data_IF_319188862021
#
_entry.id   IF_319188862021
#
_cell.length_a   1.000
_cell.length_b   1.000
_cell.length_c   1.000
_cell.angle_alpha   90.00
_cell.angle_beta   90.00
_cell.angle_gamma   90.00
#
_symmetry.space_group_name_H-M   'P 1'
#
loop_
_entity.id
_entity.type
_entity.pdbx_description
1 polymer ?
#
# COMPACT_ATOMS: atom_id res chain seq x y z
N UNK A 1 6.14 4.89 -5.26
CA UNK A 1 4.96 4.34 -4.52
C UNK A 1 4.21 6.13 -5.38
N UNK A 2 2.99 5.53 -6.06
CA UNK A 2 1.44 6.71 -6.59
C UNK A 2 0.80 7.18 -5.39
N UNK A 3 0.71 8.71 -5.45
CA UNK A 3 0.00 9.17 -4.41
C UNK A 3 -1.59 8.61 -4.71
N UNK A 4 -2.03 7.96 -3.75
CA UNK A 4 -3.48 7.62 -3.48
C UNK A 4 -4.82 8.58 -4.16
N UNK A 5 -6.33 7.91 -3.80
CA UNK A 5 -7.19 8.63 -4.74
C UNK A 5 -8.09 9.74 -3.82
N UNK A 6 -6.91 10.43 -3.42
CA UNK A 6 -7.38 11.16 -2.04
C UNK A 6 -8.46 11.77 -2.53
N UNK A 7 -9.57 11.95 -3.81
CA UNK A 7 -10.83 12.97 -3.95
C UNK A 7 -11.71 11.99 -3.38
N UNK A 8 -11.57 10.52 -3.45
CA UNK A 8 -12.49 9.36 -2.67
C UNK A 8 -12.23 9.18 -0.94
N UNK A 9 -11.62 9.56 -0.46
CA UNK A 9 -11.25 9.95 1.06
C UNK A 9 -12.32 9.81 1.67
N UNK A 10 -12.73 9.35 2.74
CA UNK A 10 -13.62 9.64 4.06
C UNK A 10 -13.57 11.05 4.71
N UNK A 11 -12.53 11.19 4.78
CA UNK A 11 -12.07 12.83 5.18
C UNK A 11 -12.68 13.79 4.50
N UNK A 12 -12.37 13.38 2.36
CA UNK A 12 -13.13 14.72 1.30
C UNK A 12 -14.13 14.17 1.64
N UNK A 13 -15.09 13.24 1.53
CA UNK A 13 -16.38 13.18 1.94
C UNK A 13 -17.21 13.89 2.86
N UNK A 14 -16.79 13.73 4.38
CA UNK A 14 -17.19 13.80 5.68
C UNK A 14 -17.15 15.83 5.51
N UNK A 15 -16.23 16.32 4.61
CA UNK A 15 -15.77 17.77 4.49
C UNK A 15 -16.83 18.07 3.22
N UNK A 16 -17.57 17.03 2.66
CA UNK A 16 -18.22 17.89 1.78
C UNK A 16 -19.97 16.57 2.04
N UNK A 17 -20.76 16.77 2.57
CA UNK A 17 -22.04 15.60 3.25
C UNK A 17 -23.21 15.93 2.74
N UNK A 18 -23.25 17.00 1.39
CA UNK A 18 -24.23 16.97 0.54
C UNK A 18 -23.80 16.67 -0.89
N UNK A 19 -22.79 16.00 -1.24
CA UNK A 19 -22.33 15.71 -2.43
C UNK A 19 -21.64 14.21 -2.32
N UNK A 20 -22.16 13.06 -3.20
CA UNK A 20 -21.76 12.25 -3.05
C UNK A 20 -20.97 11.25 -4.05
N UNK A 21 -20.10 10.36 -3.87
CA UNK A 21 -18.78 10.19 -4.94
C UNK A 21 -17.58 11.06 -4.70
N UNK A 22 -16.66 10.94 -5.33
CA UNK A 22 -15.40 11.49 -5.53
C UNK A 22 -15.39 12.89 -6.13
N UNK A 23 -14.04 13.66 -5.28
CA UNK A 23 -13.76 15.05 -5.71
C UNK A 23 -13.12 14.86 -6.66
N UNK A 24 -13.72 15.09 -8.40
CA UNK A 24 -12.64 14.95 -9.38
C UNK A 24 -11.62 16.12 -9.63
N UNK A 25 -11.43 17.08 -9.03
CA UNK A 25 -10.13 17.89 -9.08
C UNK A 25 -9.10 18.00 -8.41
N UNK A 26 -9.62 16.73 -7.23
CA UNK A 26 -7.81 16.08 -6.15
C UNK A 26 -7.95 14.71 -6.59
N UNK A 27 -8.68 14.18 -7.28
CA UNK A 27 -8.45 13.23 -8.15
C UNK A 27 -7.31 13.44 -9.39
N UNK A 28 -7.77 14.62 -10.34
CA UNK A 28 -7.34 15.24 -11.37
C UNK A 28 -5.36 15.63 -10.97
N UNK A 29 -5.45 16.36 -9.57
CA UNK A 29 -4.38 16.09 -9.45
C UNK A 29 -3.08 15.24 -9.04
N UNK A 30 -3.74 14.56 -8.40
CA UNK A 30 -2.85 13.33 -7.52
C UNK A 30 -2.73 12.87 -9.60
N UNK A 31 -3.27 11.99 -10.38
CA UNK A 31 -3.08 11.26 -11.20
C UNK A 31 -1.79 12.15 -12.47
N UNK A 32 -2.30 13.69 -12.36
CA UNK A 32 -0.96 14.16 -12.74
C UNK A 32 0.31 13.86 -12.14
N UNK A 33 0.25 14.44 -11.19
CA UNK A 33 1.52 14.19 -10.30
C UNK A 33 1.92 12.61 -10.51
N UNK A 34 0.88 11.61 -10.66
CA UNK A 34 1.28 10.75 -10.57
C UNK A 34 2.12 10.21 -12.23
N UNK A 35 1.58 10.52 -13.04
CA UNK A 35 1.89 10.80 -14.10
C UNK A 35 3.34 11.39 -14.45
N UNK A 36 3.86 12.15 -13.99
CA UNK A 36 4.92 12.75 -14.00
C UNK A 36 6.14 12.11 -12.94
N UNK A 37 5.60 11.23 -12.20
CA UNK A 37 6.27 10.39 -10.92
C UNK A 37 6.53 8.93 -12.06
N UNK A 38 5.83 8.46 -12.99
CA UNK A 38 5.76 7.25 -13.62
C UNK A 38 7.05 8.05 -14.43
N UNK A 39 6.87 9.09 -15.42
CA UNK A 39 7.32 9.27 -16.23
C UNK A 39 8.99 9.52 -15.88
N UNK A 40 9.18 9.75 -14.55
CA UNK A 40 10.71 10.13 -14.29
C UNK A 40 11.41 8.88 -14.23
N UNK A 41 10.59 7.98 -13.26
CA UNK A 41 11.63 6.53 -13.99
C UNK A 41 12.38 6.40 -15.08
N UNK A 42 11.26 6.76 -16.02
CA UNK A 42 11.78 6.35 -17.64
C UNK A 42 13.27 7.58 -17.95
N UNK A 43 13.55 8.69 -16.82
CA UNK A 43 13.98 9.33 -17.04
C UNK A 43 15.50 9.14 -16.17
N UNK A 44 15.41 8.72 -15.05
CA UNK A 44 16.53 8.56 -14.46
C UNK A 44 17.31 7.13 -13.95
N UNK A 45 16.51 6.17 -14.82
CA UNK A 45 16.83 4.52 -15.20
C UNK A 45 18.26 4.60 -16.42
N UNK A 46 18.26 5.39 -17.44
CA UNK A 46 19.54 5.57 -18.15
C UNK A 46 20.68 6.19 -17.21
N UNK A 47 20.57 7.11 -16.07
CA UNK A 47 21.34 7.98 -15.20
C UNK A 47 22.00 7.07 -14.11
N UNK A 48 21.41 6.02 -13.58
CA UNK A 48 21.56 4.92 -13.17
C UNK A 48 21.39 3.66 -13.20
N UNK A 49 22.35 3.19 -13.95
CA UNK A 49 22.35 1.69 -14.34
C UNK A 49 21.87 0.83 -13.30
N UNK A 50 22.95 0.84 -12.15
CA UNK A 50 23.09 -0.34 -11.10
C UNK A 50 21.86 -0.39 -10.05
N UNK A 51 20.83 0.31 -10.72
CA UNK A 51 19.45 0.80 -9.69
C UNK A 51 18.13 0.01 -10.18
N UNK A 52 17.16 -0.57 -9.68
CA UNK A 52 16.03 -0.76 -9.93
C UNK A 52 14.91 0.23 -10.17
N UNK A 53 14.80 0.70 -10.49
CA UNK A 53 13.17 2.39 -10.69
C UNK A 53 11.86 1.05 -10.69
N UNK A 54 11.01 1.11 -9.80
CA UNK A 54 9.83 0.59 -9.77
C UNK A 54 8.49 1.70 -9.34
N UNK A 55 7.89 1.94 -9.97
CA UNK A 55 6.93 2.75 -9.95
C UNK A 55 5.70 1.74 -9.55
N UNK A 56 5.24 1.28 -8.43
CA UNK A 56 3.76 0.96 -7.86
C UNK A 56 2.73 2.20 -8.08
N UNK A 57 1.40 1.72 -8.72
CA UNK A 57 0.49 2.60 -8.55
C UNK A 57 -0.85 2.36 -7.78
N UNK A 58 -0.45 2.38 -6.56
CA UNK A 58 -1.41 2.26 -6.05
C UNK A 58 -2.92 3.30 -6.01
N UNK A 59 -2.69 4.45 -6.79
CA UNK A 59 -4.01 5.01 -7.26
C UNK A 59 -4.61 4.17 -8.30
N UNK A 60 -4.44 3.19 -9.26
CA UNK A 60 -5.22 2.66 -10.09
C UNK A 60 -5.56 1.37 -9.31
N UNK A 61 -5.01 0.96 -8.05
CA UNK A 61 -5.11 -0.47 -7.48
C UNK A 61 -6.31 -0.29 -6.33
N UNK A 62 -5.96 1.14 -5.44
CA UNK A 62 -7.55 1.36 -4.86
C UNK A 62 -8.20 2.12 -5.28
N UNK A 63 -8.31 2.45 -6.91
CA UNK A 63 -9.22 3.30 -7.58
C UNK A 63 -10.56 2.40 -8.16
N UNK A 64 -9.67 0.94 -8.16
CA UNK A 64 -10.52 -0.22 -8.74
C UNK A 64 -11.00 -0.97 -7.61
N UNK A 65 -10.29 -0.85 -6.32
CA UNK A 65 -10.61 -1.68 -5.49
C UNK A 65 -12.36 -0.63 -4.90
N UNK A 66 -12.26 0.83 -4.68
CA UNK A 66 -13.50 1.76 -4.61
C UNK A 66 -14.65 1.77 -5.52
N UNK A 67 -14.41 1.54 -7.03
CA UNK A 67 -15.25 1.23 -7.97
C UNK A 67 -15.66 -0.33 -7.90
N UNK A 68 -15.38 -1.40 -7.05
CA UNK A 68 -15.83 -2.69 -7.24
C UNK A 68 -15.66 -3.43 -5.91
N UNK A 69 -15.75 -2.72 -4.50
CA UNK A 69 -15.11 -3.10 -3.35
C UNK A 69 -15.52 -4.85 -3.07
N UNK A 70 -16.64 -5.27 -3.34
CA UNK A 70 -17.13 -6.69 -3.21
C UNK A 70 -15.97 -8.03 -4.12
N UNK A 71 -16.44 -7.26 -5.59
CA UNK A 71 -15.65 -8.40 -6.24
C UNK A 71 -13.91 -8.44 -5.81
N UNK A 72 -13.54 -7.29 -4.50
CA UNK A 72 -12.11 -7.23 -4.77
C UNK A 72 -11.57 -7.82 -2.62
N UNK A 73 -13.39 -7.77 -2.22
CA UNK A 73 -13.36 -8.52 -0.58
C UNK A 73 -13.69 -7.55 0.49
N UNK A 74 -14.36 -6.44 0.13
CA UNK A 74 -14.45 -5.33 0.65
C UNK A 74 -16.17 -5.13 0.87
N UNK A 75 -16.28 -4.80 2.12
CA UNK A 75 -18.20 -4.50 2.57
C UNK A 75 -18.06 -3.10 2.21
N UNK A 76 -17.33 -2.23 2.59
CA UNK A 76 -17.56 -0.50 2.66
C UNK A 76 -16.07 0.00 1.69
N UNK A 77 -16.24 0.97 1.13
CA UNK A 77 -15.06 1.41 0.75
C UNK A 77 -15.41 3.45 1.00
N UNK A 78 -16.24 3.63 1.49
CA UNK A 78 -16.44 4.83 2.19
C UNK A 78 -16.71 5.24 3.32
N UNK A 79 -16.59 4.74 4.38
CA UNK A 79 -16.37 5.12 5.92
C UNK A 79 -15.08 4.56 6.12
N UNK A 80 -14.52 5.08 7.00
CA UNK A 80 -13.51 4.84 8.37
C UNK A 80 -13.52 3.67 8.83
N UNK A 81 -12.83 3.22 8.90
CA UNK A 81 -12.69 1.49 10.21
C UNK A 81 -12.82 2.10 11.58
N UNK A 82 -12.40 3.32 11.79
CA UNK A 82 -12.18 4.30 13.42
C UNK A 82 -13.25 5.23 13.45
N UNK A 83 -13.31 5.61 14.68
CA UNK A 83 -14.05 6.54 15.28
C UNK A 83 -12.39 7.68 14.67
N UNK A 84 -12.92 8.63 13.66
CA UNK A 84 -11.89 10.08 13.68
C UNK A 84 -12.29 10.67 13.97
N UNK A 85 -11.36 11.76 14.79
CA UNK A 85 -10.91 12.98 15.07
C UNK A 85 -12.26 14.32 14.42
N UNK A 86 -12.77 14.80 14.54
CA UNK A 86 -13.72 15.73 14.29
C UNK A 86 -13.16 16.93 13.77
N UNK A 87 -11.55 16.98 14.61
CA UNK A 87 -10.34 18.32 13.77
C UNK A 87 -10.18 17.55 12.66
N UNK A 88 -9.95 18.11 11.96
CA UNK A 88 -9.19 17.45 10.48
C UNK A 88 -10.08 16.11 9.99
N UNK A 89 -10.54 15.05 10.34
CA UNK A 89 -11.24 14.18 10.30
C UNK A 89 -10.68 13.01 9.18
N UNK A 90 -9.05 13.13 9.44
CA UNK A 90 -7.90 12.21 8.95
C UNK A 90 -7.53 10.77 9.73
N UNK A 91 -7.14 11.49 11.28
CA UNK A 91 -6.50 10.40 12.03
C UNK A 91 -7.78 10.06 13.25
N UNK A 92 -7.50 8.29 13.41
CA UNK A 92 -8.46 8.17 14.40
C UNK A 92 -7.97 8.90 15.58
N UNK A 93 -9.39 8.77 16.35
CA UNK A 93 -9.59 9.60 18.03
C UNK A 93 -8.86 8.62 19.10
N UNK A 94 -7.98 9.41 19.39
CA UNK A 94 -7.13 8.51 20.61
C UNK A 94 -8.33 7.78 21.84
N UNK A 95 -8.15 6.83 21.93
CA UNK A 95 -8.90 5.84 22.46
C UNK A 95 -10.64 5.67 22.03
N UNK A 96 -11.14 5.94 20.52
CA UNK A 96 -12.04 5.93 19.72
C UNK A 96 -11.78 4.33 19.70
N UNK A 97 -13.40 3.59 19.21
CA UNK A 97 -13.47 2.42 18.97
C UNK A 97 -13.28 2.26 17.40
N UNK A 98 -12.89 1.00 17.00
CA UNK A 98 -12.93 0.35 15.41
C UNK A 98 -13.54 -0.57 14.78
N UNK A 99 -13.54 -0.93 13.69
CA UNK A 99 -14.57 -2.03 12.92
C UNK A 99 -13.95 -3.23 13.39
N UNK A 100 -15.04 -4.15 13.81
CA UNK A 100 -15.10 -5.57 14.26
C UNK A 100 -14.07 -6.43 13.33
N UNK A 101 -14.49 -6.14 11.74
CA UNK A 101 -13.96 -6.38 10.81
C UNK A 101 -13.15 -5.59 9.95
N UNK A 102 -12.00 -5.64 10.16
CA UNK A 102 -11.02 -4.52 9.09
C UNK A 102 -10.82 -5.14 8.12
N UNK A 103 -10.78 -6.35 7.68
CA UNK A 103 -10.28 -6.52 6.36
C UNK A 103 -11.45 -6.29 5.23
N UNK A 104 -12.79 -5.87 5.62
CA UNK A 104 -13.99 -5.84 4.91
C UNK A 104 -13.66 -3.93 4.52
N UNK A 105 -13.02 -3.25 5.18
CA UNK A 105 -12.78 -1.73 4.84
C UNK A 105 -11.72 -1.96 4.21
N UNK A 106 -12.03 -1.01 3.43
CA UNK A 106 -11.13 -0.17 2.39
C UNK A 106 -10.06 0.53 3.18
N UNK A 107 -10.85 1.59 4.22
CA UNK A 107 -9.80 2.89 4.58
C UNK A 107 -10.08 2.44 6.33
N UNK A 108 -8.54 2.65 6.75
CA UNK A 108 -8.55 2.81 8.00
C UNK A 108 -9.03 3.90 9.34
N UNK A 109 -8.65 5.00 8.62
CA UNK A 109 -8.59 6.09 8.90
C UNK A 109 -9.66 7.15 7.85
N UNK A 110 -9.60 8.34 7.89
CA UNK A 110 -10.24 9.41 7.04
C UNK A 110 -9.20 9.49 5.69
N UNK A 111 -7.81 8.82 5.54
CA UNK A 111 -7.28 8.98 4.71
C UNK A 111 -6.34 7.67 3.98
N UNK A 112 -5.99 6.59 4.87
CA UNK A 112 -5.21 5.76 4.86
C UNK A 112 -5.64 4.24 4.52
N UNK A 113 -5.20 3.67 3.86
CA UNK A 113 -5.82 1.86 3.50
C UNK A 113 -5.44 1.56 5.02
N UNK A 114 -6.49 0.38 4.64
CA UNK A 114 -6.34 -0.41 5.55
C UNK A 114 -5.09 -1.80 5.22
N UNK A 115 -4.88 -2.20 6.56
CA UNK A 115 -3.97 -3.34 6.10
C UNK A 115 -4.28 -4.82 4.64
N UNK A 116 -5.31 -4.95 4.22
CA UNK A 116 -5.75 -5.43 3.42
C UNK A 116 -6.10 -5.26 2.26
N UNK A 117 -5.85 -3.69 1.79
CA UNK A 117 -5.56 -2.67 0.88
C UNK A 117 -4.13 -3.20 0.42
N UNK A 118 -3.36 -2.83 1.71
CA UNK A 118 -2.01 -2.74 1.54
C UNK A 118 -1.68 -4.27 0.87
N UNK A 119 -1.83 -5.20 1.50
CA UNK A 119 -1.75 -6.58 1.13
C UNK A 119 -1.92 -6.53 -0.28
N UNK A 120 -3.11 -6.31 -1.14
CA UNK A 120 -3.70 -6.22 -2.36
C UNK A 120 -2.95 -5.14 -3.40
N UNK A 121 -1.92 -4.32 -2.48
CA UNK A 121 -0.88 -3.19 -3.36
C UNK A 121 0.47 -3.78 -3.67
N UNK A 122 0.90 -4.42 -2.17
CA UNK A 122 2.02 -5.57 -2.23
C UNK A 122 1.80 -6.51 -3.46
N UNK A 123 0.68 -7.49 -3.38
CA UNK A 123 0.75 -8.73 -4.23
C UNK A 123 0.94 -7.91 -5.87
N UNK A 124 0.08 -6.67 -5.94
CA UNK A 124 0.27 -6.16 -7.58
C UNK A 124 1.15 -5.85 -7.44
N UNK A 125 2.26 -5.33 -6.77
CA UNK A 125 3.53 -4.68 -6.97
C UNK A 125 4.58 -6.04 -7.66
N UNK A 126 4.42 -7.14 -6.87
CA UNK A 126 5.29 -8.56 -7.14
C UNK A 126 4.84 -9.04 -8.71
N UNK A 127 3.30 -9.37 -8.93
CA UNK A 127 2.98 -10.56 -9.47
C UNK A 127 2.32 -9.88 -11.13
N UNK A 128 1.89 -8.38 -10.72
CA UNK A 128 1.34 -7.68 -11.62
C UNK A 128 1.95 -7.45 -13.06
N UNK A 129 1.89 -7.91 -14.18
CA UNK A 129 2.57 -7.58 -15.56
C UNK A 129 1.56 -6.68 -16.46
N UNK A 130 0.85 -6.10 -15.72
CA UNK A 130 -0.42 -5.05 -16.16
C UNK A 130 0.66 -3.62 -15.67
N UNK A 131 0.83 -3.36 -16.64
CA UNK A 131 2.27 -1.76 -16.87
C UNK A 131 1.33 -0.63 -16.52
N UNK A 132 -0.06 -0.43 -16.27
CA UNK A 132 -0.94 0.67 -15.45
C UNK A 132 -0.85 0.25 -13.96
N UNK A 133 -0.62 -1.03 -13.76
CA UNK A 133 -0.74 -1.32 -12.12
C UNK A 133 0.80 -1.60 -11.66
N UNK A 134 1.61 -1.65 -12.21
CA UNK A 134 3.34 -1.59 -12.04
C UNK A 134 4.19 -1.36 -13.19
N UNK A 135 5.21 -0.32 -13.10
CA UNK A 135 6.20 -0.28 -13.99
C UNK A 135 7.63 0.69 -13.83
N UNK A 136 8.24 0.13 -15.07
CA UNK A 136 8.45 -0.66 -16.23
C UNK A 136 7.81 -2.38 -16.07
N UNK A 137 8.57 -2.71 -14.62
CA UNK A 137 7.80 -4.15 -14.29
C UNK A 137 7.85 -4.13 -13.02
N UNK A 138 6.92 -5.36 -12.71
CA UNK A 138 7.21 -6.24 -11.32
C UNK A 138 8.38 -5.76 -10.71
N UNK A 139 7.97 -6.53 -9.03
CA UNK A 139 9.45 -6.46 -8.20
C UNK A 139 10.07 -7.93 -7.91
N UNK A 140 9.30 -8.72 -8.46
CA UNK A 140 9.37 -10.50 -8.36
C UNK A 140 11.27 -10.34 -8.86
N UNK A 141 11.83 -10.03 -9.11
CA UNK A 141 13.52 -9.40 -9.17
C UNK A 141 14.11 -9.03 -8.12
N UNK A 142 13.56 -8.51 -7.24
CA UNK A 142 14.10 -7.69 -5.66
C UNK A 142 13.84 -8.78 -4.67
N UNK A 143 15.08 -9.13 -4.06
CA UNK A 143 15.33 -10.41 -3.23
C UNK A 143 15.85 -10.56 -1.92
N UNK A 144 15.72 -9.44 -0.92
CA UNK A 144 16.21 -9.54 0.62
C UNK A 144 17.06 -10.34 1.11
N UNK A 145 18.89 -9.59 1.16
CA UNK A 145 19.68 -10.23 1.85
C UNK A 145 20.47 -9.14 2.49
N UNK A 146 20.21 -8.66 3.80
CA UNK A 146 20.61 -7.98 4.89
C UNK A 146 21.56 -8.91 5.78
N UNK A 147 22.45 -9.80 5.39
CA UNK A 147 23.16 -10.91 6.45
C UNK A 147 24.54 -10.26 6.30
N UNK A 148 24.79 -8.84 5.80
CA UNK A 148 26.04 -8.35 5.86
C UNK A 148 26.33 -7.02 6.57
N UNK A 149 24.99 -6.92 7.39
CA UNK A 149 24.81 -5.37 7.59
C UNK A 149 25.03 -5.83 9.70
N UNK A 150 26.24 -5.09 10.09
CA UNK A 150 25.94 -5.69 11.48
C UNK A 150 25.16 -4.06 12.58
N UNK A 151 24.11 -5.46 12.82
CA UNK A 151 23.40 -4.53 13.67
C UNK A 151 23.09 -5.38 14.85
N UNK A 152 22.13 -4.92 15.90
CA UNK A 152 21.91 -5.80 17.00
C UNK A 152 20.73 -6.34 17.09
N UNK A 153 19.73 -6.34 15.75
CA UNK A 153 18.47 -6.80 15.33
C UNK A 153 18.39 -7.90 15.00
N UNK A 154 18.49 -9.06 15.50
CA UNK A 154 18.47 -10.43 14.84
C UNK A 154 17.50 -11.20 15.16
N UNK A 155 17.22 -12.04 14.34
CA UNK A 155 15.61 -13.01 14.43
C UNK A 155 16.24 -14.23 14.37
N UNK A 156 17.44 -15.00 14.62
CA UNK A 156 18.08 -16.16 14.53
C UNK A 156 17.22 -17.34 15.65
N UNK A 157 16.01 -16.69 16.47
CA UNK A 157 15.96 -17.75 17.10
C UNK A 157 14.38 -17.96 16.95
N UNK A 158 13.72 -19.58 17.41
CA UNK A 158 12.08 -19.88 17.41
C UNK A 158 11.87 -18.83 18.13
N UNK A 159 10.25 -18.73 17.67
CA UNK A 159 9.30 -19.01 16.13
C UNK A 159 9.74 -18.72 15.19
N UNK A 160 10.67 -18.22 14.75
CA UNK A 160 11.44 -17.19 13.90
C UNK A 160 11.48 -18.41 12.65
N UNK A 161 11.52 -18.79 12.04
CA UNK A 161 12.00 -19.38 10.39
C UNK A 161 11.55 -21.02 10.95
N UNK A 162 10.43 -21.12 11.85
CA UNK A 162 10.06 -22.67 11.69
C UNK A 162 9.61 -23.33 10.36
N UNK A 163 9.21 -22.60 9.63
CA UNK A 163 8.25 -23.41 8.59
C UNK A 163 10.24 -23.19 7.38
N UNK A 164 10.91 -23.00 7.68
CA UNK A 164 12.06 -23.10 6.62
C UNK A 164 12.72 -24.43 7.30
N UNK A 165 13.26 -25.04 6.01
CA UNK A 165 14.30 -26.66 6.18
C UNK A 165 15.01 -26.63 6.58
N UNK A 166 16.02 -25.43 7.05
CA UNK A 166 17.56 -25.13 7.44
C UNK A 166 17.22 -24.28 9.20
N UNK A 167 15.84 -24.24 9.25
CA UNK A 167 15.25 -23.67 10.91
C UNK A 167 15.66 -21.99 10.38
N UNK A 168 15.79 -21.43 11.59
CA UNK A 168 15.87 -19.80 11.71
C UNK A 168 16.92 -19.30 10.86
N UNK A 169 16.36 -18.43 10.20
CA UNK A 169 17.24 -17.54 9.25
C UNK A 169 17.12 -16.06 9.42
N UNK A 170 17.25 -15.48 10.33
CA UNK A 170 17.84 -13.99 11.03
C UNK A 170 16.41 -13.19 10.36
N UNK A 171 14.89 -14.03 9.79
CA UNK A 171 13.91 -12.86 9.77
C UNK A 171 12.69 -12.88 10.51
N UNK A 172 12.08 -11.56 10.63
CA UNK A 172 10.91 -11.34 11.56
C UNK A 172 9.90 -12.19 10.98
N UNK A 173 9.82 -13.64 11.14
CA UNK A 173 8.20 -14.10 10.51
C UNK A 173 8.63 -15.62 10.79
N UNK A 174 7.25 -16.47 10.35
CA UNK A 174 7.70 -17.97 10.50
C UNK A 174 8.45 -18.35 9.32
N UNK A 175 8.33 -17.91 8.57
CA UNK A 175 9.01 -17.89 7.25
C UNK A 175 9.60 -16.69 5.66
N UNK A 176 8.99 -16.11 5.54
CA UNK A 176 9.06 -14.77 4.67
C UNK A 176 8.42 -13.49 4.94
N UNK A 177 8.51 -12.44 4.88
CA UNK A 177 7.91 -11.35 5.23
C UNK A 177 7.95 -10.48 3.79
N UNK A 178 7.93 -8.99 3.58
CA UNK A 178 7.02 -8.21 2.80
C UNK A 178 8.17 -7.86 2.44
N UNK A 179 9.72 -7.16 2.78
CA UNK A 179 10.89 -6.79 2.36
C UNK A 179 11.52 -8.06 1.72
N UNK A 180 11.29 -8.70 1.82
CA UNK A 180 12.21 -10.14 1.53
C UNK A 180 11.53 -10.52 -0.11
N UNK A 181 10.15 -9.74 -0.04
CA UNK A 181 10.38 -10.05 -1.90
C UNK A 181 10.47 -8.35 -2.42
N UNK A 182 10.78 -7.04 -1.88
CA UNK A 182 10.58 -5.65 -1.92
C UNK A 182 12.33 -5.21 -2.50
N UNK A 183 13.15 -5.93 -2.11
CA UNK A 183 14.77 -5.05 -2.13
C UNK A 183 15.42 -6.45 -2.02
N UNK A 184 16.20 -6.67 -2.73
CA UNK A 184 17.66 -7.99 -2.65
C UNK A 184 18.54 -7.19 -1.36
#
# INVERSE_FOLDING_TARGET
MSVNPIGCSPMVAANRPRHKGCVQGLNKAAHLFNAHLKSLVDVIKPHLPDSNFVYVNSYKIIRDIIRNPISKGFKDASRPCCEVASINGVLCKRGGQACVDRSSHVFFDGLHPTEAVNIQIAAKAYESDLKSEVYPTNLSGDNGNTNFLDTKAKADYLPHGIDLPNGTSGRFTNGKNVVDFLSW
#
